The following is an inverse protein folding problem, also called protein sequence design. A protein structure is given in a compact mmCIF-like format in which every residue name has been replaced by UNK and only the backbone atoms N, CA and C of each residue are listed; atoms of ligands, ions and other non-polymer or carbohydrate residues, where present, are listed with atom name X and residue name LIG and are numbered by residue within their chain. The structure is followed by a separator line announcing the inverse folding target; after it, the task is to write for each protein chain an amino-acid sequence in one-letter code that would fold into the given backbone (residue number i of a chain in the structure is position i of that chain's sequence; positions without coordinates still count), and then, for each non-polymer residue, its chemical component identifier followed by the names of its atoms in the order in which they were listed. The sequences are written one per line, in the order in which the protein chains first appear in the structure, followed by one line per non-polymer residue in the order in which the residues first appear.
data_IF_556506701999
#
_entry.id   IF_556506701999
#
_cell.length_a   1.000
_cell.length_b   1.000
_cell.length_c   1.000
_cell.angle_alpha   90.00
_cell.angle_beta   90.00
_cell.angle_gamma   90.00
#
_symmetry.space_group_name_H-M   'P 1'
#
loop_
_entity.id
_entity.type
_entity.pdbx_description
1 polymer ?
#
# COMPACT_ATOMS: atom_id res chain seq x y z
N UNK A 1 2.01 -4.27 -23.35
CA UNK A 1 2.53 -4.28 -21.81
C UNK A 1 1.96 -4.16 -20.69
N UNK A 2 1.81 -5.28 -19.72
CA UNK A 2 0.51 -5.39 -18.68
C UNK A 2 1.56 -4.19 -17.25
N UNK A 3 0.75 -3.32 -17.22
CA UNK A 3 0.87 -2.26 -16.20
C UNK A 3 0.80 -3.10 -14.42
N UNK A 4 0.90 -2.41 -13.31
CA UNK A 4 0.35 -2.73 -12.40
C UNK A 4 -0.71 -2.35 -11.25
N UNK A 5 -1.86 -2.87 -11.14
CA UNK A 5 -2.96 -1.65 -10.31
C UNK A 5 -2.54 -2.41 -8.90
N UNK A 6 -2.51 -1.26 -7.83
CA UNK A 6 -1.80 -0.73 -6.56
C UNK A 6 -3.17 -0.74 -5.29
N UNK A 7 -4.06 -1.49 -4.79
CA UNK A 7 -4.83 -1.28 -3.74
C UNK A 7 -4.19 -1.23 -2.41
N UNK A 8 -4.76 -0.12 -1.38
CA UNK A 8 -4.47 -0.03 -0.22
C UNK A 8 -5.26 0.37 0.52
N UNK A 9 -5.76 -0.79 1.82
CA UNK A 9 -6.42 -0.79 2.70
C UNK A 9 -6.21 -0.50 3.69
N UNK A 10 -6.56 0.22 4.73
CA UNK A 10 -6.53 0.19 5.85
C UNK A 10 -7.86 -0.51 6.65
N UNK A 11 -7.68 -1.78 7.27
CA UNK A 11 -8.54 -2.50 7.63
C UNK A 11 -8.94 -2.06 9.04
N UNK A 12 -9.56 -1.14 9.29
CA UNK A 12 -10.08 -0.59 10.65
C UNK A 12 -11.40 -1.89 11.37
N UNK A 13 -11.33 -1.42 12.51
CA UNK A 13 -12.36 -2.41 13.18
C UNK A 13 -13.93 -1.77 13.11
N UNK A 14 -13.92 -0.94 12.65
CA UNK A 14 -15.27 -0.61 11.94
C UNK A 14 -15.43 0.05 10.69
N UNK A 15 -14.66 0.44 10.24
CA UNK A 15 -15.32 1.15 8.46
C UNK A 15 -14.19 1.16 7.45
N UNK A 16 -14.21 0.18 6.48
CA UNK A 16 -13.00 -0.03 5.57
C UNK A 16 -12.83 0.81 4.16
N UNK A 17 -12.54 2.34 4.57
CA UNK A 17 -12.00 3.23 3.32
C UNK A 17 -10.98 1.88 2.96
N UNK A 18 -11.07 1.24 1.41
CA UNK A 18 -9.70 1.28 0.84
C UNK A 18 -9.84 2.27 -0.61
N UNK A 19 -8.00 2.58 -0.74
CA UNK A 19 -7.68 3.40 -1.72
C UNK A 19 -7.06 2.62 -3.00
N UNK A 20 -7.94 3.18 -3.94
CA UNK A 20 -6.95 2.60 -5.09
C UNK A 20 -6.44 2.92 -6.19
N UNK A 21 -5.32 2.51 -6.26
CA UNK A 21 -4.23 3.39 -7.43
C UNK A 21 -4.22 2.39 -8.61
N UNK A 22 -3.54 3.20 -9.68
CA UNK A 22 -3.10 2.46 -10.62
C UNK A 22 -1.95 2.88 -10.22
N UNK A 23 -0.61 2.50 -10.82
CA UNK A 23 0.90 2.42 -10.67
C UNK A 23 1.42 1.72 -12.01
N UNK A 24 2.08 3.00 -12.72
CA UNK A 24 2.89 2.20 -14.07
C UNK A 24 4.06 1.30 -13.55
N UNK A 25 4.41 0.16 -14.29
CA UNK A 25 6.07 0.23 -14.02
C UNK A 25 6.47 1.15 -14.33
N UNK A 26 8.20 1.34 -13.57
CA UNK A 26 9.21 2.30 -13.90
C UNK A 26 9.02 2.86 -12.27
N UNK A 27 8.89 2.31 -11.02
CA UNK A 27 8.89 2.70 -9.93
C UNK A 27 7.73 4.16 -9.39
N UNK A 28 6.64 3.80 -11.07
CA UNK A 28 6.07 5.00 -9.76
C UNK A 28 5.87 5.24 -8.62
N UNK A 29 5.65 6.36 -7.63
CA UNK A 29 5.63 6.45 -6.57
C UNK A 29 4.21 6.80 -6.37
N UNK A 30 3.34 6.39 -5.66
CA UNK A 30 2.12 6.78 -4.76
C UNK A 30 1.91 6.80 -3.55
N UNK A 31 1.69 8.19 -2.95
CA UNK A 31 1.56 8.89 -2.00
C UNK A 31 0.18 8.39 -0.78
N UNK A 32 0.40 8.04 0.52
CA UNK A 32 -0.83 7.86 0.79
C UNK A 32 -0.93 8.84 2.49
N UNK A 33 -1.56 9.37 2.56
CA UNK A 33 -2.15 10.03 3.81
C UNK A 33 -2.18 9.02 5.21
N UNK A 34 -1.80 8.82 5.95
CA UNK A 34 -2.02 8.04 6.74
C UNK A 34 -2.22 8.81 7.91
N UNK A 35 -3.99 8.62 8.64
CA UNK A 35 -4.23 9.26 10.12
C UNK A 35 -4.44 8.31 10.75
N UNK A 36 -3.88 7.67 11.71
CA UNK A 36 -3.92 6.80 12.80
C UNK A 36 -4.30 7.46 14.53
N UNK A 37 -4.89 7.68 14.77
CA UNK A 37 -5.62 7.93 15.78
C UNK A 37 -5.48 7.01 17.07
N UNK A 38 -5.26 5.81 16.58
CA UNK A 38 -4.78 4.24 17.55
C UNK A 38 -3.80 3.57 17.58
N UNK A 39 -2.43 3.84 18.50
CA UNK A 39 -1.62 3.21 18.15
C UNK A 39 -1.53 1.19 18.51
N UNK A 40 -0.98 0.53 17.06
CA UNK A 40 -1.12 -0.80 16.41
C UNK A 40 -2.46 -1.61 16.55
N UNK A 41 -3.18 -0.60 16.20
CA UNK A 41 -4.86 -1.03 16.04
C UNK A 41 -5.20 -1.74 14.90
N UNK A 42 -4.57 -1.31 13.99
CA UNK A 42 -4.94 -1.99 12.63
C UNK A 42 -4.15 -2.21 11.34
N UNK A 43 -3.80 -3.31 10.72
CA UNK A 43 -3.08 -3.31 10.06
C UNK A 43 -3.68 -2.44 8.30
N UNK A 44 -2.50 -1.37 8.13
CA UNK A 44 -2.67 -1.22 6.47
C UNK A 44 -2.14 -2.67 5.41
N UNK A 45 -2.75 -2.60 4.92
CA UNK A 45 -2.44 -3.53 3.84
C UNK A 45 -2.62 -3.25 2.26
N UNK A 46 -1.41 -3.63 1.56
CA UNK A 46 -0.98 -3.00 0.28
C UNK A 46 -1.23 -3.91 -0.66
N UNK A 47 -2.43 -4.25 -1.38
CA UNK A 47 -2.68 -5.36 -2.42
C UNK A 47 -1.91 -5.10 -4.00
N UNK A 48 -1.39 -5.90 -4.76
CA UNK A 48 -1.32 -5.53 -6.16
C UNK A 48 -2.27 -6.46 -7.03
N UNK A 49 -2.35 -6.48 -7.96
CA UNK A 49 -3.04 -6.88 -9.04
C UNK A 49 -1.94 -6.59 -10.20
N UNK A 50 -2.51 -7.86 -11.20
CA UNK A 50 -2.27 -7.19 -12.59
C UNK A 50 -3.08 -6.38 -13.32
N UNK A 51 -2.75 -5.78 -13.99
CA UNK A 51 -3.58 -4.61 -14.99
C UNK A 51 -4.00 -5.49 -15.92
N UNK A 52 -5.46 -5.44 -16.10
CA UNK A 52 -5.49 -6.75 -17.34
C UNK A 52 -5.80 -5.51 -18.64
N UNK A 53 -6.21 -3.85 -18.48
CA UNK A 53 -6.42 -2.60 -19.59
C UNK A 53 -7.64 -2.70 -19.41
N UNK A 54 -8.20 -3.51 -18.75
CA UNK A 54 -10.26 -3.17 -17.95
C UNK A 54 -10.08 -3.11 -16.65
N UNK A 55 -9.36 -3.33 -16.08
CA UNK A 55 -9.67 -3.04 -14.61
C UNK A 55 -8.64 -4.33 -13.72
N UNK A 56 -8.61 -4.42 -12.46
CA UNK A 56 -8.45 -5.34 -11.54
C UNK A 56 -8.29 -6.84 -11.97
N UNK A 57 -7.21 -7.58 -12.40
CA UNK A 57 -6.70 -8.79 -12.79
C UNK A 57 -6.58 -9.44 -11.35
N UNK A 58 -6.27 -9.85 -11.84
CA UNK A 58 -5.27 -11.36 -10.62
C UNK A 58 -4.48 -11.12 -9.36
N UNK A 59 -4.96 -10.98 -8.32
CA UNK A 59 -4.10 -10.30 -7.57
C UNK A 59 -2.26 -11.42 -7.01
N UNK A 60 -1.68 -10.30 -7.40
CA UNK A 60 -0.14 -10.89 -7.53
C UNK A 60 0.28 -11.13 -5.81
N UNK A 61 0.26 -9.87 -5.33
CA UNK A 61 1.61 -9.74 -4.10
C UNK A 61 0.29 -8.78 -2.65
N UNK A 62 0.51 -9.26 -1.71
CA UNK A 62 0.26 -8.71 -0.67
C UNK A 62 1.31 -8.22 0.22
N UNK A 63 1.04 -7.12 1.18
CA UNK A 63 2.05 -7.24 2.32
C UNK A 63 1.39 -6.01 2.68
N UNK A 64 1.59 -6.33 4.16
CA UNK A 64 1.16 -5.77 5.34
C UNK A 64 1.54 -5.45 6.35
N UNK A 65 1.86 -4.11 6.94
CA UNK A 65 2.32 -3.40 8.07
C UNK A 65 1.38 -2.64 9.11
N UNK A 66 1.28 -2.75 10.38
CA UNK A 66 0.79 -1.94 11.46
C UNK A 66 1.52 -0.53 11.81
N UNK A 67 0.92 0.32 11.21
CA UNK A 67 1.67 2.03 11.01
C UNK A 67 0.63 2.68 12.13
N UNK A 68 1.64 3.75 12.77
CA UNK A 68 1.16 4.55 14.08
C UNK A 68 1.08 5.96 13.61
N UNK A 69 0.58 7.39 14.00
CA UNK A 69 0.62 8.37 13.90
C UNK A 69 0.09 8.88 12.88
N UNK A 70 0.26 10.35 12.77
CA UNK A 70 -0.03 10.91 11.33
C UNK A 70 0.90 11.26 10.57
N UNK A 71 0.34 10.87 9.05
CA UNK A 71 1.59 11.57 8.43
C UNK A 71 1.49 11.12 6.78
N UNK A 72 2.76 10.60 6.19
CA UNK A 72 2.40 10.18 4.82
C UNK A 72 3.20 9.00 4.65
N UNK A 73 2.51 8.08 3.80
CA UNK A 73 3.60 6.80 3.27
C UNK A 73 3.46 6.76 1.57
N UNK A 74 4.40 6.44 1.22
CA UNK A 74 4.84 6.65 -0.47
C UNK A 74 5.03 4.75 -0.67
N UNK A 75 4.16 4.11 -1.80
CA UNK A 75 4.70 2.80 -2.23
C UNK A 75 4.56 3.00 -3.43
N UNK A 76 5.76 2.01 -3.91
CA UNK A 76 6.59 2.09 -5.35
C UNK A 76 5.88 0.70 -5.63
N UNK A 77 5.96 0.21 -7.09
CA UNK A 77 5.87 -1.28 -7.79
C UNK A 77 6.99 -1.13 -8.39
N UNK A 78 7.56 -2.11 -8.17
CA UNK A 78 9.11 -2.76 -8.89
C UNK A 78 8.04 -3.51 -10.35
N UNK A 79 9.10 -4.50 -11.51
CA UNK A 79 8.99 -5.09 -12.32
C UNK A 79 7.97 -6.38 -11.83
N UNK A 80 8.40 -6.99 -10.79
CA UNK A 80 7.89 -8.33 -10.69
C UNK A 80 6.24 -7.71 -9.92
N UNK A 81 5.81 -6.56 -10.04
CA UNK A 81 4.52 -6.13 -9.10
C UNK A 81 4.21 -6.02 -7.43
N UNK A 82 5.16 -6.34 -7.30
CA UNK A 82 5.82 -6.24 -5.62
C UNK A 82 5.82 -5.21 -5.31
N UNK A 83 4.89 -4.30 -4.18
CA UNK A 83 4.60 -2.95 -3.83
C UNK A 83 5.70 -3.16 -2.48
N UNK A 84 6.46 -2.20 -2.63
CA UNK A 84 7.70 -1.37 -1.60
C UNK A 84 7.10 -0.30 -1.06
N UNK A 85 7.34 -0.41 0.14
CA UNK A 85 7.02 1.11 0.97
C UNK A 85 8.22 1.93 0.78
N UNK A 86 8.58 2.51 -0.08
CA UNK A 86 9.84 3.65 -0.46
C UNK A 86 9.87 4.87 0.73
N UNK A 87 8.56 5.50 1.45
CA UNK A 87 9.22 6.33 2.29
C UNK A 87 8.27 6.32 2.91
N UNK A 88 8.81 6.75 4.60
CA UNK A 88 7.46 7.09 5.68
C UNK A 88 8.02 8.46 6.34
N UNK A 89 7.08 9.32 6.72
CA UNK A 89 6.91 10.66 7.65
C UNK A 89 5.90 10.84 8.42
N UNK A 90 6.02 10.65 9.61
CA UNK A 90 5.17 11.30 10.33
C UNK A 90 4.38 10.14 11.20
N UNK A 91 4.88 8.87 10.49
CA UNK A 91 3.90 7.65 10.87
C UNK A 91 5.10 6.58 11.41
N UNK A 92 5.01 5.48 12.40
CA UNK A 92 5.94 4.85 13.15
C UNK A 92 5.43 3.52 12.64
N UNK A 93 6.59 2.33 12.28
CA UNK A 93 5.95 0.84 12.72
C UNK A 93 6.07 0.40 13.62
N UNK A 94 5.03 -0.35 14.31
CA UNK A 94 4.93 -0.95 14.95
C UNK A 94 5.28 -2.26 14.12
N UNK A 95 4.94 -3.34 13.40
CA UNK A 95 5.08 -4.65 13.30
C UNK A 95 4.90 -5.06 11.59
N UNK A 96 5.23 -5.90 10.91
CA UNK A 96 5.11 -6.18 9.31
C UNK A 96 6.17 -5.79 8.50
N UNK A 97 5.82 -5.63 7.00
CA UNK A 97 6.46 -5.10 6.12
C UNK A 97 6.65 -3.98 5.78
N UNK A 98 7.37 -3.32 6.86
CA UNK A 98 7.63 -1.99 7.00
C UNK A 98 8.30 -1.15 5.66
N UNK A 99 8.46 -1.93 4.45
CA UNK A 99 9.44 -1.50 3.36
C UNK A 99 10.34 -1.80 4.22
N UNK A 100 11.17 -3.05 3.87
CA UNK A 100 12.70 -3.49 2.96
C UNK A 100 12.88 -2.68 1.55
N UNK A 101 13.19 -1.57 1.54
CA UNK A 101 14.05 -1.19 0.53
C UNK A 101 15.18 -1.76 0.10
#
# INVERSE_FOLDING_TARGET
TYDGEGFIRKIPSGNSLGIRFHMMKNYETKQLRVIDDCCNCEPTIVNTYADMGNGKGEQRWTTSSVLDGIGILSYGVSDDLQPRMQMRIGVACGFGECGRG
#
